data_IF_506168350453
#
_entry.id   IF_506168350453
#
_cell.length_a   1.000
_cell.length_b   1.000
_cell.length_c   1.000
_cell.angle_alpha   90.00
_cell.angle_beta   90.00
_cell.angle_gamma   90.00
#
_symmetry.space_group_name_H-M   'P 1'
#
loop_
_entity.id
_entity.type
_entity.pdbx_description
1 polymer ?
#
# COMPACT_ATOMS: atom_id res chain seq x y z
N UNK A 1 -2.05 -2.73 6.60
CA UNK A 1 -2.59 -2.20 5.69
C UNK A 1 -2.13 -2.43 4.58
N UNK A 2 -2.33 -2.92 3.46
CA UNK A 2 -1.45 -2.98 1.81
C UNK A 2 -1.41 -2.16 0.98
N UNK A 3 -1.28 -0.88 1.56
CA UNK A 3 -0.70 0.16 0.50
C UNK A 3 -2.30 0.79 0.26
N UNK A 4 -2.41 2.31 -0.16
CA UNK A 4 -3.65 2.47 -0.53
C UNK A 4 -4.13 1.85 -1.95
N UNK A 5 -5.40 1.36 -1.78
CA UNK A 5 -6.27 0.83 -3.20
C UNK A 5 -6.37 2.02 -3.76
N UNK A 6 -6.77 3.02 -3.89
CA UNK A 6 -7.00 4.10 -4.79
C UNK A 6 -6.51 5.57 -4.19
N UNK A 7 -6.25 6.03 -4.95
CA UNK A 7 -6.11 7.95 -4.33
C UNK A 7 -6.94 8.77 -5.20
N UNK A 8 -7.19 9.69 -4.07
CA UNK A 8 -7.64 10.79 -4.20
C UNK A 8 -6.90 12.50 -4.52
N UNK A 9 -6.17 12.76 -5.21
CA UNK A 9 -5.83 13.94 -5.24
C UNK A 9 -6.58 15.30 -4.53
N UNK A 10 -6.06 15.88 -3.91
CA UNK A 10 -7.03 17.28 -3.54
C UNK A 10 -6.50 18.81 -3.10
N UNK A 11 -6.66 19.47 -3.59
CA UNK A 11 -6.06 20.85 -3.45
C UNK A 11 -7.13 21.90 -2.67
N UNK A 12 -7.90 21.41 -2.15
CA UNK A 12 -8.45 22.12 -0.92
C UNK A 12 -9.44 21.40 0.40
N UNK A 13 -9.87 21.78 1.62
CA UNK A 13 -10.87 20.92 2.19
C UNK A 13 -12.02 20.39 1.16
N UNK A 14 -12.05 18.78 1.38
CA UNK A 14 -12.92 18.60 0.45
C UNK A 14 -13.91 17.51 1.44
N UNK A 15 -15.11 17.35 1.12
CA UNK A 15 -15.91 16.42 1.67
C UNK A 15 -15.98 14.74 0.84
N UNK A 16 -15.39 13.65 1.24
CA UNK A 16 -16.01 12.19 0.83
C UNK A 16 -16.84 11.88 0.95
N UNK A 17 -17.96 12.01 0.37
CA UNK A 17 -19.19 11.52 0.66
C UNK A 17 -19.62 10.43 0.03
N UNK A 18 -20.01 9.43 0.61
CA UNK A 18 -20.15 8.08 0.25
C UNK A 18 -21.55 6.85 0.60
N UNK A 19 -22.32 6.52 -0.35
CA UNK A 19 -23.14 5.22 0.03
C UNK A 19 -22.94 4.22 -0.87
N UNK A 20 -22.98 3.11 -0.07
CA UNK A 20 -22.37 2.09 0.41
C UNK A 20 -23.37 0.83 0.24
N UNK A 21 -23.76 -0.34 -0.77
CA UNK A 21 -25.25 -0.54 -0.41
C UNK A 21 -24.36 -2.19 -1.08
N UNK A 22 -25.38 -2.95 -0.45
CA UNK A 22 -25.11 -4.67 -1.19
C UNK A 22 -26.41 -5.00 -2.43
N UNK A 23 -26.29 -5.04 -3.35
CA UNK A 23 -26.90 -5.61 -4.43
C UNK A 23 -27.90 -6.90 -4.49
N UNK A 24 -29.04 -6.80 -4.22
CA UNK A 24 -29.84 -7.69 -4.28
C UNK A 24 -30.39 -8.21 -5.38
N UNK A 25 -30.04 -7.63 -6.60
CA UNK A 25 -30.36 -7.97 -8.04
C UNK A 25 -31.51 -7.65 -8.52
N UNK A 26 -32.23 -6.58 -7.91
CA UNK A 26 -33.19 -5.73 -8.39
C UNK A 26 -32.87 -4.72 -8.51
N UNK A 27 -34.10 -3.59 -8.27
CA UNK A 27 -34.02 -2.34 -7.66
C UNK A 27 -32.74 -1.48 -7.32
N UNK A 28 -32.27 -0.65 -7.45
CA UNK A 28 -31.18 0.18 -6.79
C UNK A 28 -32.07 0.49 -4.94
N UNK A 29 -33.29 0.81 -4.90
CA UNK A 29 -34.13 1.08 -3.98
C UNK A 29 -34.65 -0.68 -2.95
N UNK A 30 -33.96 -1.67 -3.50
CA UNK A 30 -34.39 -2.77 -3.04
C UNK A 30 -32.79 -2.68 -2.66
N UNK A 31 -31.88 -2.35 -2.43
CA UNK A 31 -30.37 -2.34 -2.40
C UNK A 31 -30.19 -2.11 -0.73
N UNK A 32 -29.61 -3.26 -0.08
CA UNK A 32 -29.49 -2.87 1.35
C UNK A 32 -28.36 -2.32 1.30
N UNK A 33 -28.47 -0.64 2.34
CA UNK A 33 -27.72 0.18 2.58
C UNK A 33 -27.04 -0.41 3.69
N UNK A 34 -25.41 -0.66 3.59
CA UNK A 34 -24.59 -0.60 4.60
C UNK A 34 -24.50 0.63 5.08
N UNK A 35 -23.46 1.91 4.35
CA UNK A 35 -23.72 2.88 4.67
C UNK A 35 -23.61 3.86 4.08
N UNK A 36 -23.74 5.15 4.78
CA UNK A 36 -24.40 6.52 3.91
C UNK A 36 -23.84 7.75 4.98
N UNK A 37 -23.14 8.08 4.00
CA UNK A 37 -22.28 9.31 4.95
C UNK A 37 -21.57 10.21 4.57
N UNK A 38 -20.60 11.03 4.84
CA UNK A 38 -19.39 11.80 4.13
C UNK A 38 -18.67 11.76 5.55
N UNK A 39 -17.22 11.66 5.01
CA UNK A 39 -16.12 11.98 5.57
C UNK A 39 -15.38 13.56 5.35
N UNK A 40 -15.48 14.09 6.17
CA UNK A 40 -14.26 15.58 6.20
C UNK A 40 -13.16 15.51 6.01
N UNK A 41 -12.64 16.41 5.32
CA UNK A 41 -10.84 16.02 4.82
C UNK A 41 -10.56 17.53 4.97
N UNK A 42 -10.83 18.50 6.12
CA UNK A 42 -10.24 19.51 5.82
C UNK A 42 -8.62 20.22 6.71
N UNK A 43 -8.31 18.38 7.40
CA UNK A 43 -7.04 19.37 7.99
C UNK A 43 -5.96 18.88 6.56
N UNK A 44 -5.07 20.02 6.10
CA UNK A 44 -4.26 20.07 5.51
C UNK A 44 -3.26 19.60 5.57
N UNK A 45 -2.91 18.79 7.20
CA UNK A 45 -1.68 18.55 7.56
C UNK A 45 -1.15 17.03 7.41
N UNK A 46 -0.62 16.30 6.39
CA UNK A 46 -0.28 14.88 6.41
C UNK A 46 -0.85 14.49 7.80
N UNK A 47 -1.13 13.26 7.77
CA UNK A 47 -1.43 12.31 8.88
C UNK A 47 -0.97 11.06 8.50
N UNK A 48 -0.56 10.27 9.74
CA UNK A 48 -0.30 8.64 9.33
C UNK A 48 -1.67 7.45 9.54
N UNK A 49 -2.07 6.02 8.59
CA UNK A 49 -2.74 6.11 8.34
C UNK A 49 -3.78 5.55 9.52
N UNK A 50 -4.83 5.89 9.79
CA UNK A 50 -5.97 5.96 10.78
C UNK A 50 -7.18 5.24 10.38
N UNK A 51 -7.52 4.36 11.16
CA UNK A 51 -8.64 3.53 11.39
C UNK A 51 -9.84 3.70 11.29
N UNK A 52 -10.87 3.82 10.94
CA UNK A 52 -12.63 4.43 11.05
C UNK A 52 -13.30 3.51 10.69
N UNK A 53 -14.25 3.47 11.98
CA UNK A 53 -15.33 2.38 11.88
C UNK A 53 -16.44 2.93 11.61
N UNK A 54 -17.19 2.77 10.60
CA UNK A 54 -18.46 3.17 10.03
C UNK A 54 -19.55 2.00 10.49
N UNK A 55 -20.60 2.88 11.29
CA UNK A 55 -21.62 1.61 11.71
C UNK A 55 -22.82 2.51 10.80
N UNK A 56 -23.14 1.43 10.00
CA UNK A 56 -24.75 1.42 9.78
C UNK A 56 -25.87 0.86 9.83
N UNK A 57 -27.33 1.30 9.27
CA UNK A 57 -27.68 -0.10 9.98
C UNK A 57 -27.73 -1.26 9.40
N UNK A 58 -27.45 -1.74 8.49
CA UNK A 58 -27.10 -2.81 8.16
C UNK A 58 -25.65 -3.73 8.30
N UNK A 59 -25.33 -3.12 8.88
CA UNK A 59 -23.35 -3.74 8.94
C UNK A 59 -22.43 -2.29 9.26
N UNK A 60 -21.65 -2.71 9.53
CA UNK A 60 -19.84 -2.23 9.52
C UNK A 60 -19.17 -1.99 8.48
N UNK A 61 -18.51 -1.15 8.50
CA UNK A 61 -17.69 -0.97 7.51
C UNK A 61 -15.94 0.04 8.52
N UNK A 62 -15.69 -0.69 7.75
CA UNK A 62 -13.66 -0.36 8.77
C UNK A 62 -12.69 0.08 7.02
N UNK A 63 -12.98 1.38 7.61
CA UNK A 63 -11.76 2.62 6.10
C UNK A 63 -10.58 2.81 7.18
N UNK A 64 -10.08 2.27 6.05
CA UNK A 64 -8.21 3.18 6.52
C UNK A 64 -7.94 4.12 5.70
N UNK A 65 -7.61 5.23 5.57
CA UNK A 65 -6.95 6.67 4.74
C UNK A 65 -6.06 6.72 5.86
N UNK A 66 -5.32 7.70 4.79
CA UNK A 66 -4.21 8.38 5.04
C UNK A 66 -3.98 10.14 4.26
N UNK A 67 -3.12 10.80 4.88
CA UNK A 67 -3.33 12.06 4.23
C UNK A 67 -1.91 12.02 3.50
N UNK A 68 -1.37 12.14 2.97
CA UNK A 68 0.15 12.52 2.12
C UNK A 68 0.07 13.49 1.20
N UNK A 69 1.12 14.70 1.63
CA UNK A 69 0.87 15.64 0.88
C UNK A 69 2.37 15.30 0.26
N UNK A 70 2.20 16.36 -1.37
CA UNK A 70 2.76 16.03 -2.40
C UNK A 70 2.77 14.62 -2.80
N UNK A 71 2.27 13.77 -2.98
CA UNK A 71 2.18 12.42 -3.05
C UNK A 71 2.39 11.79 -4.66
N UNK A 72 3.41 11.01 -4.58
CA UNK A 72 3.66 10.01 -5.73
C UNK A 72 2.97 8.68 -5.56
N UNK A 73 2.77 7.95 -6.40
CA UNK A 73 2.40 6.77 -6.66
C UNK A 73 3.74 5.76 -6.94
N UNK A 74 3.77 5.03 -5.81
CA UNK A 74 4.82 3.56 -6.45
C UNK A 74 4.48 2.81 -6.60
N UNK A 75 4.79 2.06 -7.50
CA UNK A 75 4.05 1.03 -8.07
C UNK A 75 5.45 -0.50 -8.12
N UNK A 76 5.08 -1.17 -7.24
CA UNK A 76 6.44 -2.16 -6.57
C UNK A 76 6.07 -3.32 -7.48
N UNK A 77 6.77 -3.88 -8.51
CA UNK A 77 7.08 -5.17 -8.86
C UNK A 77 8.27 -6.28 -8.41
N UNK A 78 8.05 -6.94 -7.93
CA UNK A 78 9.02 -7.94 -6.84
C UNK A 78 9.00 -9.72 -7.89
N UNK A 79 9.58 -9.97 -8.51
CA UNK A 79 10.21 -11.28 -8.95
C UNK A 79 11.03 -12.09 -8.03
N UNK A 80 11.13 -12.98 -7.84
CA UNK A 80 11.87 -14.23 -6.71
C UNK A 80 12.32 -14.93 -8.41
N UNK A 81 13.31 -15.41 -7.85
CA UNK A 81 14.53 -16.24 -9.12
C UNK A 81 15.09 -17.17 -8.51
N UNK A 82 15.94 -18.05 -8.98
CA UNK A 82 17.18 -18.87 -8.34
C UNK A 82 16.62 -19.50 -7.10
N UNK A 83 15.15 -20.14 -6.82
CA UNK A 83 14.98 -20.24 -5.47
C UNK A 83 15.65 -21.61 -4.84
N UNK A 84 16.53 -21.61 -3.96
CA UNK A 84 17.25 -22.95 -4.36
C UNK A 84 16.84 -23.89 -3.07
N UNK A 85 15.80 -23.40 -1.97
CA UNK A 85 15.18 -24.00 -0.83
C UNK A 85 14.05 -23.18 -0.45
N UNK A 86 12.69 -24.21 0.07
CA UNK A 86 11.82 -23.33 0.52
C UNK A 86 11.86 -22.31 1.67
N UNK A 87 10.82 -21.44 2.09
CA UNK A 87 11.76 -20.05 2.90
C UNK A 87 10.57 -19.44 3.07
N UNK A 88 10.26 -18.56 3.79
CA UNK A 88 9.26 -17.85 4.58
C UNK A 88 9.94 -16.10 3.89
N UNK A 89 9.04 -15.76 3.65
CA UNK A 89 9.14 -14.24 3.00
C UNK A 89 8.26 -13.21 3.44
N UNK A 90 8.99 -12.07 3.94
CA UNK A 90 7.76 -11.09 4.69
C UNK A 90 8.37 -9.92 3.88
N UNK A 91 7.81 -9.11 3.22
CA UNK A 91 8.25 -7.62 2.36
C UNK A 91 7.27 -6.15 2.88
N UNK A 92 7.84 -5.21 3.40
CA UNK A 92 7.13 -4.28 3.63
C UNK A 92 7.86 -3.39 2.99
N UNK A 93 6.76 -2.06 2.99
CA UNK A 93 7.39 -0.83 2.64
C UNK A 93 7.77 -0.19 4.15
N UNK A 94 8.59 1.04 3.96
CA UNK A 94 8.75 2.19 4.94
C UNK A 94 9.01 3.15 4.16
N UNK A 95 8.02 4.30 4.56
CA UNK A 95 7.41 5.74 3.93
C UNK A 95 7.54 6.83 4.37
N UNK A 96 7.93 8.46 4.49
CA UNK A 96 8.27 8.77 5.14
C UNK A 96 6.78 9.31 5.69
N UNK A 97 6.36 10.17 6.76
CA UNK A 97 4.94 10.72 6.97
C UNK A 97 5.29 11.45 8.25
N UNK A 98 4.62 12.90 8.27
CA UNK A 98 5.12 13.61 9.54
C UNK A 98 6.16 12.75 10.70
N UNK A 99 7.26 12.91 9.86
CA UNK A 99 8.39 13.23 11.10
C UNK A 99 8.99 11.60 11.26
N UNK A 100 8.29 10.82 10.92
CA UNK A 100 8.25 9.22 10.83
C UNK A 100 8.28 8.11 9.82
N UNK A 101 8.59 6.91 10.06
CA UNK A 101 8.48 6.10 9.20
C UNK A 101 7.29 4.99 9.07
N UNK A 102 6.48 5.35 8.59
CA UNK A 102 5.00 4.18 8.59
C UNK A 102 5.56 2.71 8.01
N UNK A 103 5.48 1.82 8.69
CA UNK A 103 5.45 0.27 7.68
C UNK A 103 4.59 0.10 7.21
N UNK A 104 4.49 -0.44 5.77
CA UNK A 104 3.15 -0.55 5.11
C UNK A 104 3.29 -2.20 4.80
N UNK A 105 2.87 -3.56 5.29
CA UNK A 105 3.07 -4.28 4.80
C UNK A 105 2.25 -5.11 3.82
N UNK A 106 3.97 -5.47 2.92
CA UNK A 106 2.87 -5.54 1.48
C UNK A 106 3.03 -7.13 1.26
N UNK A 107 3.41 -8.11 1.71
CA UNK A 107 3.52 -9.54 1.28
C UNK A 107 4.40 -10.44 2.87
N UNK A 108 3.41 -11.28 2.85
CA UNK A 108 3.96 -12.34 3.86
C UNK A 108 3.27 -13.80 3.57
N UNK A 109 4.27 -14.71 3.01
CA UNK A 109 4.08 -15.95 2.24
C UNK A 109 5.40 -16.91 2.14
N UNK A 110 5.18 -17.94 1.72
CA UNK A 110 5.89 -18.90 1.52
C UNK A 110 6.43 -19.01 0.18
N UNK A 111 7.83 -18.87 -0.44
CA UNK A 111 8.35 -19.23 -1.57
C UNK A 111 9.19 -20.81 -1.53
N UNK A 112 8.98 -21.06 -2.59
CA UNK A 112 9.37 -22.70 -3.02
C UNK A 112 9.89 -23.16 -4.16
N UNK A 113 9.32 -21.95 -5.23
CA UNK A 113 9.65 -21.98 -6.50
C UNK A 113 10.01 -20.16 -6.85
N UNK A 114 10.74 -20.02 -7.88
CA UNK A 114 10.70 -18.95 -8.85
C UNK A 114 9.74 -18.50 -9.69
N UNK A 115 8.68 -17.10 -8.69
CA UNK A 115 7.61 -16.89 -9.36
C UNK A 115 7.64 -15.11 -9.34
N UNK A 116 6.76 -14.50 -9.80
CA UNK A 116 6.81 -13.07 -9.69
C UNK A 116 5.66 -13.10 -8.26
N UNK A 117 5.92 -11.95 -7.82
CA UNK A 117 4.66 -11.67 -6.38
C UNK A 117 3.50 -10.81 -7.29
N UNK A 118 2.68 -10.98 -6.69
CA UNK A 118 1.38 -9.71 -7.07
C UNK A 118 2.25 -8.07 -7.24
N UNK A 119 1.79 -7.25 -7.93
CA UNK A 119 1.81 -5.43 -8.13
C UNK A 119 1.62 -5.03 -6.34
N UNK A 120 2.59 -4.08 -6.06
CA UNK A 120 1.79 -3.34 -5.00
C UNK A 120 2.16 -1.92 -5.20
N UNK A 121 1.35 -1.29 -4.59
CA UNK A 121 1.67 0.26 -4.51
C UNK A 121 1.22 0.82 -3.21
N UNK A 122 1.80 2.17 -3.04
CA UNK A 122 2.67 2.68 -2.10
C UNK A 122 2.36 4.31 -2.52
N UNK A 123 1.90 4.75 -1.96
CA UNK A 123 2.02 6.58 -1.80
C UNK A 123 3.26 7.30 -1.32
N UNK A 124 3.59 7.78 -1.40
CA UNK A 124 4.81 8.70 -0.90
C UNK A 124 5.29 9.23 -1.26
N UNK A 125 5.76 10.41 -0.54
CA UNK A 125 5.99 11.90 -0.60
C UNK A 125 7.03 12.63 -1.34
N UNK A 126 7.00 13.07 -2.29
CA UNK A 126 8.13 13.64 -3.53
C UNK A 126 8.82 13.64 -3.01
N UNK A 127 10.29 13.40 -3.24
CA UNK A 127 11.44 13.99 -2.61
C UNK A 127 11.95 12.80 -1.43
N UNK A 128 11.22 12.37 -1.30
CA UNK A 128 11.35 11.42 0.15
C UNK A 128 12.22 9.97 0.01
N UNK A 129 12.25 9.40 0.57
CA UNK A 129 12.80 7.97 0.10
C UNK A 129 12.05 6.74 0.65
N UNK A 130 11.60 6.15 0.13
CA UNK A 130 10.90 4.78 0.16
C UNK A 130 11.75 3.96 0.61
N UNK A 131 12.06 3.11 1.61
CA UNK A 131 12.38 1.94 1.91
C UNK A 131 11.46 0.49 1.98
N UNK A 132 12.19 -0.81 1.13
CA UNK A 132 11.97 -2.09 1.14
C UNK A 132 12.25 -2.86 1.98
N UNK A 133 11.47 -3.51 2.96
CA UNK A 133 12.15 -4.47 3.96
C UNK A 133 12.21 -6.05 3.42
N UNK A 134 12.87 -6.90 3.57
CA UNK A 134 12.98 -8.36 3.17
C UNK A 134 12.81 -8.62 4.44
N UNK A 135 12.59 -9.70 4.62
CA UNK A 135 13.10 -10.58 6.04
C UNK A 135 12.88 -12.14 5.10
N UNK A 136 13.75 -12.58 5.36
CA UNK A 136 13.68 -13.92 5.25
C UNK A 136 13.52 -15.30 6.16
N UNK A 137 13.19 -16.28 6.01
CA UNK A 137 13.43 -17.41 7.37
C UNK A 137 12.98 -16.73 8.28
N UNK A 138 12.91 -17.46 9.35
CA UNK A 138 13.04 -17.48 10.59
C UNK A 138 14.12 -16.45 11.69
N UNK A 139 15.22 -16.54 11.01
CA UNK A 139 16.30 -16.48 11.21
C UNK A 139 16.79 -14.68 11.60
N UNK A 140 15.61 -14.00 11.30
CA UNK A 140 15.95 -12.60 11.21
C UNK A 140 16.44 -11.54 10.57
N UNK A 141 17.17 -12.64 8.95
CA UNK A 141 18.23 -11.57 8.07
C UNK A 141 17.00 -11.09 7.64
N UNK A 142 17.69 -9.68 7.75
CA UNK A 142 17.17 -8.55 7.00
C UNK A 142 17.91 -7.98 6.04
N UNK A 143 17.16 -7.53 4.80
CA UNK A 143 17.61 -6.78 3.60
C UNK A 143 16.80 -5.70 3.29
N UNK A 144 17.52 -4.53 3.14
CA UNK A 144 17.10 -3.35 3.03
C UNK A 144 17.09 -2.92 1.28
N UNK A 145 16.57 -1.98 0.95
CA UNK A 145 16.83 -1.21 -0.39
C UNK A 145 16.25 0.11 -0.49
N UNK A 146 16.76 1.07 -0.81
CA UNK A 146 15.85 2.52 -0.84
C UNK A 146 15.66 3.18 -2.05
N UNK A 147 14.47 3.64 -2.24
CA UNK A 147 14.00 4.28 -3.37
C UNK A 147 13.65 5.68 -3.42
N UNK A 148 14.62 6.68 -4.22
CA UNK A 148 14.04 8.02 -3.78
C UNK A 148 12.73 8.03 -4.90
N UNK A 149 11.79 8.64 -4.30
CA UNK A 149 10.67 9.11 -5.03
C UNK A 149 11.02 10.37 -5.91
N UNK A 150 10.68 10.14 -7.00
CA UNK A 150 10.13 10.78 -8.12
C UNK A 150 8.92 11.13 -8.63
N UNK A 151 8.43 12.68 -9.45
CA UNK A 151 7.24 12.23 -10.13
C UNK A 151 7.30 11.05 -11.17
N UNK A 152 8.40 11.01 -12.12
CA UNK A 152 8.11 9.77 -12.89
C UNK A 152 9.45 9.07 -13.38
N UNK A 153 9.31 7.63 -13.71
CA UNK A 153 10.35 7.08 -13.62
C UNK A 153 9.86 5.79 -13.23
N UNK A 154 11.32 4.96 -13.32
CA UNK A 154 11.41 2.86 -13.10
C UNK A 154 12.60 3.37 -13.02
N UNK A 155 13.01 2.62 -11.39
CA UNK A 155 14.00 2.13 -10.91
C UNK A 155 13.82 0.49 -10.32
N UNK A 156 15.52 -0.23 -11.22
CA UNK A 156 14.90 -1.73 -10.87
C UNK A 156 16.65 -1.99 -10.23
N UNK A 157 16.26 -2.78 -9.05
CA UNK A 157 17.52 -3.19 -8.21
C UNK A 157 17.43 -4.76 -7.70
N UNK A 158 18.50 -5.60 -8.07
CA UNK A 158 18.32 -7.05 -7.75
C UNK A 158 19.09 -7.38 -6.29
N UNK A 159 18.79 -7.95 -5.30
CA UNK A 159 19.43 -8.30 -4.27
C UNK A 159 19.29 -9.96 -4.09
N UNK A 160 20.96 -10.18 -3.87
CA UNK A 160 20.76 -11.83 -3.75
C UNK A 160 20.82 -12.24 -2.11
N UNK A 161 20.45 -13.01 -1.94
CA UNK A 161 20.51 -13.92 -0.46
C UNK A 161 20.98 -15.71 -0.94
N UNK A 162 21.58 -16.11 -0.08
CA UNK A 162 21.89 -17.28 -0.39
C UNK A 162 20.31 -18.12 -0.42
N UNK A 163 19.38 -17.67 -0.04
CA UNK A 163 18.23 -18.76 -0.31
C UNK A 163 17.37 -18.26 -1.70
N UNK A 164 17.47 -17.50 -2.13
CA UNK A 164 17.17 -16.84 -3.25
C UNK A 164 17.74 -15.53 -4.44
N UNK A 165 17.46 -15.06 -5.51
CA UNK A 165 17.82 -13.99 -6.00
C UNK A 165 16.52 -12.79 -6.23
N UNK A 166 16.11 -12.20 -5.75
CA UNK A 166 15.17 -11.12 -5.58
C UNK A 166 15.89 -9.83 -6.88
N UNK A 167 14.50 -9.68 -7.55
CA UNK A 167 14.68 -8.33 -8.53
C UNK A 167 13.33 -7.65 -8.02
N UNK A 168 13.68 -6.40 -7.91
CA UNK A 168 12.85 -5.48 -7.71
C UNK A 168 12.76 -4.14 -8.86
N UNK A 169 11.41 -4.27 -9.19
CA UNK A 169 11.33 -2.72 -9.85
C UNK A 169 10.35 -2.03 -9.43
N UNK A 170 10.59 -1.05 -9.40
CA UNK A 170 9.49 0.36 -8.89
C UNK A 170 9.42 1.85 -10.23
N UNK A 171 7.96 1.61 -10.05
CA UNK A 171 7.76 2.84 -10.78
C UNK A 171 6.92 3.86 -10.31
N UNK A 172 7.36 5.25 -10.80
CA UNK A 172 6.71 5.94 -10.11
C UNK A 172 6.09 6.60 -10.90
N UNK A 173 5.12 7.70 -10.18
CA UNK A 173 3.73 8.02 -11.18
C UNK A 173 3.13 9.32 -10.60
N UNK A 174 2.18 10.51 -11.37
CA UNK A 174 1.47 11.09 -10.53
C UNK A 174 -0.08 10.31 -9.73
N UNK A 175 -0.23 10.68 -9.29
CA UNK A 175 -1.82 10.28 -8.72
C UNK A 175 -3.01 10.85 -9.60
#
# INVERSE_FOLDING_TARGET
MTGPKRGIEMYSPVFIEFDLRVKNGGQEEDDLQLIDGAIACYDQKPWRPIKHRINGKCGTVDISLAYVEHAVEATIEVVVSEVHSGFSLSLSSLIYIMENYEEIPLFHGTIDQSRGLRRFVVAVTSGTVMKLKFRFGSNNVERCCSFKAKLHGCVRRQIKHELASITVKVYWSTI
#
